data_IF_979691033707
#
_entry.id   IF_979691033707
#
_cell.length_a   1.000
_cell.length_b   1.000
_cell.length_c   1.000
_cell.angle_alpha   90.00
_cell.angle_beta   90.00
_cell.angle_gamma   90.00
#
_symmetry.space_group_name_H-M   'P 1'
#
loop_
_entity.id
_entity.type
_entity.pdbx_description
1 polymer ?
#
# COMPACT_ATOMS: atom_id res chain seq x y z
N UNK A 1 -63.17 -10.19 39.60
CA UNK A 1 -63.35 -10.42 40.91
C UNK A 1 -62.42 -10.72 41.47
N UNK A 2 -61.80 -10.31 42.03
CA UNK A 2 -61.42 -9.09 43.49
C UNK A 2 -60.10 -8.24 43.29
N UNK A 3 -59.69 -7.14 43.21
CA UNK A 3 -60.23 -6.07 43.90
C UNK A 3 -59.86 -6.13 45.38
N UNK A 4 -58.88 -5.06 46.30
CA UNK A 4 -58.88 -4.59 47.39
C UNK A 4 -57.20 -3.48 47.36
N UNK A 5 -57.52 -2.49 47.05
CA UNK A 5 -57.61 -1.45 47.56
C UNK A 5 -56.76 -0.83 49.00
N UNK A 6 -55.89 0.15 48.59
CA UNK A 6 -55.60 1.24 49.50
C UNK A 6 -55.52 1.03 50.81
N UNK A 7 -54.88 2.12 51.70
CA UNK A 7 -55.18 3.01 53.13
C UNK A 7 -53.79 4.27 52.63
N UNK A 8 -54.36 5.81 52.49
CA UNK A 8 -53.36 6.30 52.59
C UNK A 8 -53.94 7.14 53.68
N UNK A 9 -52.73 7.80 54.48
CA UNK A 9 -53.27 9.14 55.77
C UNK A 9 -52.13 10.11 55.47
N UNK A 10 -53.03 11.33 55.38
CA UNK A 10 -52.18 12.34 55.15
C UNK A 10 -52.61 13.44 56.51
N UNK A 11 -51.92 14.46 57.19
CA UNK A 11 -51.47 15.58 57.73
C UNK A 11 -50.47 16.15 57.98
N UNK A 12 -50.11 17.88 57.52
CA UNK A 12 -50.68 18.86 57.96
C UNK A 12 -49.90 19.55 57.82
N UNK A 13 -50.04 20.43 56.64
CA UNK A 13 -49.73 22.87 57.04
C UNK A 13 -48.65 23.15 57.52
N UNK A 14 -47.91 24.01 57.17
CA UNK A 14 -47.44 25.26 57.57
C UNK A 14 -46.89 26.23 56.35
N UNK A 15 -47.95 27.51 56.44
CA UNK A 15 -47.00 28.30 55.44
C UNK A 15 -46.58 29.18 55.46
N UNK A 16 -45.39 29.70 54.75
CA UNK A 16 -44.74 31.26 55.08
C UNK A 16 -44.42 31.33 53.62
N UNK A 17 -44.91 33.11 53.79
CA UNK A 17 -45.18 33.64 52.44
C UNK A 17 -43.94 34.87 52.93
N UNK A 18 -43.04 34.91 51.69
CA UNK A 18 -42.46 36.31 51.30
C UNK A 18 -42.10 36.28 49.98
N UNK A 19 -42.21 37.04 48.92
CA UNK A 19 -41.66 38.20 48.20
C UNK A 19 -40.92 37.90 46.43
N UNK A 20 -41.66 37.94 45.80
CA UNK A 20 -40.96 38.12 44.49
C UNK A 20 -40.25 39.69 44.49
N UNK A 21 -39.12 39.46 44.45
CA UNK A 21 -38.26 40.54 43.59
C UNK A 21 -38.38 40.07 42.03
N UNK A 22 -38.56 41.23 41.19
CA UNK A 22 -38.59 40.65 39.49
C UNK A 22 -36.80 41.04 39.44
N UNK A 23 -36.17 40.19 38.18
CA UNK A 23 -34.80 40.70 37.53
C UNK A 23 -35.75 40.70 36.31
N UNK A 24 -35.89 41.66 35.33
CA UNK A 24 -35.72 41.66 34.04
C UNK A 24 -34.14 41.23 33.68
N UNK A 25 -34.10 39.99 32.97
CA UNK A 25 -33.26 39.27 32.25
C UNK A 25 -33.12 40.59 30.97
N UNK A 26 -32.13 41.53 30.40
CA UNK A 26 -32.03 41.53 29.49
C UNK A 26 -31.17 40.43 28.47
N UNK A 27 -31.72 40.53 27.50
CA UNK A 27 -31.57 39.85 25.93
C UNK A 27 -30.59 40.22 25.31
N UNK A 28 -29.10 40.17 25.37
CA UNK A 28 -28.16 40.35 24.82
C UNK A 28 -28.42 39.47 23.37
N UNK A 29 -28.33 39.35 22.43
CA UNK A 29 -28.73 38.68 21.02
C UNK A 29 -27.21 39.31 20.39
N UNK A 30 -26.84 38.29 20.54
CA UNK A 30 -24.82 38.52 20.10
C UNK A 30 -24.95 37.56 18.98
N UNK A 31 -25.71 38.41 17.67
CA UNK A 31 -25.23 37.59 16.60
C UNK A 31 -23.94 37.83 16.25
N UNK A 32 -23.29 36.56 16.71
CA UNK A 32 -22.00 36.62 16.46
C UNK A 32 -21.56 35.43 15.16
N UNK A 33 -20.88 35.58 14.09
CA UNK A 33 -20.85 34.86 13.03
C UNK A 33 -20.75 33.66 13.06
N UNK A 34 -21.61 32.86 12.88
CA UNK A 34 -21.53 31.51 13.10
C UNK A 34 -20.09 30.98 12.38
N UNK A 35 -19.31 30.70 13.35
CA UNK A 35 -18.20 30.19 12.51
C UNK A 35 -18.63 28.48 12.16
N UNK A 36 -18.99 28.23 11.22
CA UNK A 36 -18.98 27.27 9.71
C UNK A 36 -17.77 26.48 10.40
N UNK A 37 -18.04 25.43 11.34
CA UNK A 37 -16.81 24.40 11.21
C UNK A 37 -16.29 24.26 9.96
N UNK A 38 -15.45 24.65 9.00
CA UNK A 38 -15.05 24.26 7.72
C UNK A 38 -14.36 22.94 8.00
N UNK A 39 -14.97 22.08 8.09
CA UNK A 39 -14.41 20.21 8.14
C UNK A 39 -13.16 21.00 7.49
N UNK A 40 -11.78 20.00 8.31
CA UNK A 40 -10.66 19.65 7.78
C UNK A 40 -10.83 19.69 6.29
N UNK A 41 -10.46 20.00 5.11
CA UNK A 41 -10.21 19.71 3.69
C UNK A 41 -9.26 18.70 3.88
N UNK A 42 -9.63 17.53 3.86
CA UNK A 42 -8.64 16.06 3.53
C UNK A 42 -7.63 16.37 2.77
N UNK A 43 -8.22 16.66 1.65
CA UNK A 43 -6.86 17.06 0.47
C UNK A 43 -5.96 18.32 0.76
N UNK A 44 -6.16 18.51 1.72
CA UNK A 44 -4.80 20.06 2.17
C UNK A 44 -4.41 19.20 2.98
N UNK A 45 -4.56 18.09 4.02
CA UNK A 45 -3.63 17.73 4.74
C UNK A 45 -1.87 17.28 4.57
N UNK A 46 -1.40 17.46 5.14
CA UNK A 46 0.06 17.16 5.10
C UNK A 46 0.75 16.10 6.31
N UNK A 47 1.76 15.42 5.82
CA UNK A 47 2.09 14.19 6.83
C UNK A 47 2.53 15.03 8.11
N UNK A 48 2.32 14.88 9.32
CA UNK A 48 2.41 15.23 10.50
C UNK A 48 4.21 15.40 10.56
N UNK A 49 4.77 15.61 11.53
CA UNK A 49 5.88 15.86 11.66
C UNK A 49 6.16 14.84 12.48
N UNK A 50 7.55 13.92 12.13
CA UNK A 50 7.98 13.25 12.88
C UNK A 50 6.76 11.98 12.61
N UNK A 51 6.13 11.27 11.91
CA UNK A 51 5.14 10.50 10.94
C UNK A 51 6.22 9.58 10.06
N UNK A 52 7.28 9.15 10.25
CA UNK A 52 7.78 8.23 9.73
C UNK A 52 9.16 9.01 8.85
N UNK A 53 9.82 8.25 7.90
CA UNK A 53 10.94 8.47 7.42
C UNK A 53 10.80 9.89 5.92
N UNK A 54 9.01 9.98 5.45
CA UNK A 54 8.99 10.84 4.60
C UNK A 54 8.46 11.99 5.23
N UNK A 55 8.57 12.42 6.69
CA UNK A 55 8.47 13.29 7.71
C UNK A 55 10.08 14.10 7.80
N UNK A 56 10.92 13.40 7.28
CA UNK A 56 12.30 13.99 7.32
C UNK A 56 12.43 15.43 6.73
N UNK A 57 13.38 15.96 7.15
CA UNK A 57 13.65 17.33 6.42
C UNK A 57 12.95 18.06 5.99
N UNK A 58 12.12 18.60 4.46
CA UNK A 58 11.31 19.17 4.41
C UNK A 58 9.91 18.82 4.56
N UNK A 59 9.52 17.31 5.15
CA UNK A 59 8.70 16.89 5.32
C UNK A 59 8.00 16.41 3.71
N UNK A 60 6.41 15.73 3.74
CA UNK A 60 5.66 15.72 2.87
C UNK A 60 4.15 16.34 3.03
N UNK A 61 4.42 17.48 2.23
CA UNK A 61 3.00 19.02 2.08
C UNK A 61 2.33 18.38 0.95
N UNK A 62 2.54 17.49 -0.27
CA UNK A 62 1.92 17.29 -1.66
C UNK A 62 1.57 18.43 -1.91
N UNK A 63 0.27 18.75 -2.66
CA UNK A 63 -0.01 19.78 -2.97
C UNK A 63 -0.95 20.68 -2.61
N UNK A 64 -1.07 20.77 -1.00
CA UNK A 64 -1.61 20.99 -0.39
C UNK A 64 -1.83 22.56 -0.35
N UNK A 65 -0.67 23.20 -0.86
CA UNK A 65 -1.06 24.77 -1.16
C UNK A 65 -1.41 24.70 -2.54
N UNK A 66 -1.82 23.91 -3.50
CA UNK A 66 -2.72 24.13 -4.40
C UNK A 66 -3.78 25.36 -4.55
N UNK A 67 -3.58 26.77 -5.29
CA UNK A 67 -4.40 27.15 -5.58
C UNK A 67 -5.97 26.68 -6.28
N UNK A 68 -6.71 27.57 -6.30
CA UNK A 68 -8.12 26.70 -7.14
C UNK A 68 -8.23 26.42 -8.14
N UNK A 69 -7.17 26.82 -9.19
CA UNK A 69 -6.97 26.80 -10.78
C UNK A 69 -6.15 24.63 -10.49
N UNK A 70 -5.81 24.76 -9.96
CA UNK A 70 -4.82 23.26 -9.21
C UNK A 70 -5.60 22.30 -8.90
N UNK A 71 -7.15 22.65 -8.42
CA UNK A 71 -7.72 21.88 -7.66
C UNK A 71 -8.90 20.93 -8.67
N UNK A 72 -8.49 19.86 -8.62
CA UNK A 72 -9.06 18.84 -9.69
C UNK A 72 -10.32 17.82 -9.13
N UNK A 73 -11.33 17.67 -9.96
CA UNK A 73 -12.02 16.44 -9.01
C UNK A 73 -12.13 15.94 -10.72
N UNK A 74 -12.01 14.44 -10.60
CA UNK A 74 -11.98 13.42 -11.50
C UNK A 74 -12.81 12.31 -11.16
N UNK A 75 -13.34 11.50 -12.57
CA UNK A 75 -13.99 11.00 -12.54
C UNK A 75 -13.97 9.56 -13.03
N UNK A 76 -13.43 9.81 -14.59
CA UNK A 76 -12.79 9.02 -15.52
C UNK A 76 -11.08 9.19 -15.48
N UNK A 77 -10.53 8.21 -16.15
CA UNK A 77 -8.99 8.18 -16.42
C UNK A 77 -9.15 9.03 -17.41
N UNK A 78 -9.69 9.90 -18.49
CA UNK A 78 -8.48 10.86 -19.15
C UNK A 78 -9.24 12.35 -18.63
N UNK A 79 -9.82 11.85 -17.50
CA UNK A 79 -9.73 13.65 -16.59
C UNK A 79 -8.53 13.64 -16.07
N UNK A 80 -8.43 11.67 -15.08
CA UNK A 80 -7.13 12.07 -14.24
C UNK A 80 -5.99 12.23 -14.58
N UNK A 81 -5.60 11.60 -15.64
CA UNK A 81 -4.28 12.05 -16.88
C UNK A 81 -4.39 13.47 -17.07
N UNK A 82 -5.37 14.08 -17.53
CA UNK A 82 -5.32 15.41 -17.59
C UNK A 82 -5.06 16.48 -16.74
N UNK A 83 -5.56 15.85 -15.73
CA UNK A 83 -4.84 16.43 -14.19
C UNK A 83 -3.44 16.36 -13.96
N UNK A 84 -2.80 15.36 -14.07
CA UNK A 84 -1.88 15.28 -13.76
C UNK A 84 -0.96 15.92 -14.54
N UNK A 85 -1.31 15.97 -16.21
CA UNK A 85 -0.21 16.73 -17.41
C UNK A 85 -0.59 18.47 -16.77
N UNK A 86 -1.99 18.72 -15.98
CA UNK A 86 -1.35 20.02 -16.06
C UNK A 86 -1.19 20.82 -15.09
N UNK A 87 -0.67 21.93 -15.09
CA UNK A 87 0.46 23.06 -14.04
C UNK A 87 1.48 22.28 -13.74
N UNK A 88 2.41 21.82 -14.28
CA UNK A 88 3.54 21.09 -14.33
C UNK A 88 3.93 20.79 -12.84
N UNK A 89 4.87 21.61 -12.46
CA UNK A 89 5.27 21.10 -11.15
C UNK A 89 4.16 22.03 -9.80
N UNK A 90 3.59 22.85 -10.36
CA UNK A 90 2.84 23.62 -9.47
C UNK A 90 2.26 22.77 -8.55
N UNK A 91 1.82 23.01 -7.25
CA UNK A 91 1.39 22.06 -6.08
C UNK A 91 -0.31 22.30 -6.69
N UNK A 92 -0.69 20.49 -6.62
CA UNK A 92 -1.85 20.34 -7.02
C UNK A 92 -2.57 18.91 -6.68
N UNK A 93 -3.95 19.20 -5.90
CA UNK A 93 -4.78 18.44 -5.54
C UNK A 93 -5.52 17.67 -6.74
N UNK A 94 -5.28 16.45 -6.47
CA UNK A 94 -6.56 15.36 -7.66
C UNK A 94 -7.21 14.39 -6.57
N UNK A 95 -8.68 15.00 -6.32
CA UNK A 95 -9.79 14.32 -5.96
C UNK A 95 -10.76 13.20 -6.74
N UNK A 96 -10.34 12.05 -6.54
CA UNK A 96 -10.79 10.69 -7.09
C UNK A 96 -12.26 10.31 -6.88
N UNK A 97 -13.00 10.67 -7.87
CA UNK A 97 -14.86 10.32 -7.17
C UNK A 97 -15.71 9.21 -7.79
N UNK A 98 -15.60 8.21 -7.32
CA UNK A 98 -16.34 7.18 -7.70
C UNK A 98 -15.07 6.24 -8.49
N UNK A 99 -15.15 5.27 -9.18
CA UNK A 99 -14.18 4.42 -9.74
C UNK A 99 -14.00 4.93 -11.12
N UNK A 100 -12.60 5.02 -11.39
CA UNK A 100 -11.95 5.66 -12.32
C UNK A 100 -11.06 3.67 -13.04
N UNK A 101 -11.70 3.65 -14.33
CA UNK A 101 -11.18 2.46 -14.85
C UNK A 101 -10.56 2.45 -15.90
N UNK A 102 -8.64 2.28 -15.91
CA UNK A 102 -7.76 2.58 -16.70
C UNK A 102 -7.89 1.29 -17.84
N UNK A 103 -8.92 -0.04 -17.76
CA UNK A 103 -8.34 -0.82 -18.36
C UNK A 103 -10.07 -1.05 -18.92
N UNK A 104 -10.88 -0.09 -18.76
CA UNK A 104 -12.47 -0.43 -18.96
C UNK A 104 -12.69 -0.62 -20.61
N UNK A 105 -11.46 -0.35 -22.04
CA UNK A 105 -11.74 -1.11 -23.03
C UNK A 105 -11.18 -2.28 -23.41
N UNK A 106 -10.96 -3.45 -22.14
CA UNK A 106 -9.99 -4.69 -22.41
C UNK A 106 -8.80 -5.07 -22.67
N UNK A 107 -8.08 -6.04 -22.51
CA UNK A 107 -6.67 -6.43 -23.14
C UNK A 107 -7.36 -6.58 -24.79
N UNK A 108 -7.56 -6.61 -25.74
CA UNK A 108 -8.14 -6.58 -26.56
C UNK A 108 -7.79 -4.77 -27.69
N UNK A 109 -7.94 -3.61 -26.65
CA UNK A 109 -7.76 -2.98 -27.04
C UNK A 109 -6.25 -2.31 -27.57
N UNK A 110 -5.18 -3.20 -26.54
CA UNK A 110 -3.60 -2.92 -26.35
C UNK A 110 -3.23 -4.00 -27.46
N UNK A 111 -3.86 -5.00 -27.99
CA UNK A 111 -3.11 -6.03 -28.73
C UNK A 111 -2.71 -5.67 -30.01
N UNK A 112 -1.36 -5.49 -30.54
CA UNK A 112 -0.96 -5.17 -31.48
C UNK A 112 -1.49 -6.05 -33.15
N UNK A 113 -1.62 -5.67 -34.06
CA UNK A 113 -2.25 -6.01 -35.30
C UNK A 113 -1.42 -7.35 -35.37
N UNK A 114 -2.17 -8.30 -35.37
CA UNK A 114 -1.84 -9.90 -35.57
C UNK A 114 -1.07 -10.40 -34.78
N UNK A 115 -0.74 -10.21 -33.64
CA UNK A 115 -0.61 -10.81 -32.41
C UNK A 115 -1.98 -12.29 -32.39
N UNK A 116 -1.39 -13.10 -31.35
CA UNK A 116 -2.15 -14.21 -31.86
C UNK A 116 -1.13 -14.96 -30.17
N UNK A 117 -2.30 -15.39 -29.18
CA UNK A 117 -1.71 -16.10 -27.76
C UNK A 117 -1.67 -17.75 -28.01
N UNK A 118 -2.17 -18.36 -29.21
CA UNK A 118 -2.09 -19.35 -29.17
C UNK A 118 -0.71 -19.90 -30.18
N UNK A 119 -0.40 -18.65 -30.72
CA UNK A 119 1.05 -18.69 -31.87
C UNK A 119 1.56 -18.46 -31.00
N UNK A 120 1.97 -17.62 -29.93
CA UNK A 120 3.06 -17.25 -29.32
C UNK A 120 3.16 -18.96 -28.24
N UNK A 121 2.13 -19.36 -27.41
CA UNK A 121 1.88 -20.29 -27.23
C UNK A 121 3.20 -22.05 -27.94
N UNK A 122 2.12 -21.94 -29.13
CA UNK A 122 3.18 -22.70 -30.18
C UNK A 122 4.71 -22.45 -30.19
N UNK A 123 4.91 -21.25 -30.13
CA UNK A 123 6.05 -21.02 -30.85
C UNK A 123 7.27 -21.19 -29.41
N UNK A 124 6.52 -20.60 -28.25
CA UNK A 124 7.63 -20.82 -26.97
C UNK A 124 7.16 -22.09 -26.41
N UNK A 125 6.62 -22.94 -26.20
CA UNK A 125 6.49 -23.63 -25.38
C UNK A 125 8.04 -24.40 -24.84
N UNK A 126 8.05 -25.14 -24.29
CA UNK A 126 9.40 -25.34 -23.71
C UNK A 126 9.40 -27.01 -24.35
N UNK A 127 8.79 -27.85 -25.17
CA UNK A 127 8.92 -28.99 -25.98
C UNK A 127 9.45 -28.14 -27.40
N UNK A 128 9.45 -27.13 -28.04
CA UNK A 128 9.83 -26.35 -28.77
C UNK A 128 10.97 -25.32 -28.94
N UNK A 129 11.17 -24.77 -27.54
CA UNK A 129 11.97 -23.69 -27.57
C UNK A 129 13.33 -24.29 -26.69
N UNK A 130 12.87 -24.88 -25.65
CA UNK A 130 13.54 -25.41 -24.60
C UNK A 130 14.10 -24.14 -23.39
N UNK A 131 14.73 -24.22 -22.46
CA UNK A 131 14.71 -23.50 -21.50
C UNK A 131 16.29 -22.58 -21.20
N UNK A 132 16.99 -22.69 -22.45
CA UNK A 132 18.90 -22.23 -22.53
C UNK A 132 18.93 -20.65 -23.13
N UNK A 133 17.74 -20.41 -23.53
CA UNK A 133 17.59 -18.98 -24.13
C UNK A 133 16.40 -18.44 -24.01
N UNK A 134 16.33 -16.97 -23.34
CA UNK A 134 15.54 -15.85 -22.77
C UNK A 134 14.76 -15.88 -24.28
N UNK A 135 13.45 -15.04 -24.51
CA UNK A 135 12.57 -14.58 -25.76
C UNK A 135 13.44 -12.80 -26.24
N UNK A 136 14.42 -12.33 -25.52
CA UNK A 136 15.12 -11.03 -25.68
C UNK A 136 14.96 -10.61 -27.02
N UNK A 137 15.84 -11.44 -27.84
CA UNK A 137 16.60 -11.21 -28.87
C UNK A 137 15.57 -11.66 -30.10
N UNK A 138 14.14 -12.43 -29.74
CA UNK A 138 13.25 -12.65 -30.85
C UNK A 138 12.89 -11.50 -31.98
N UNK A 139 12.77 -11.47 -33.31
CA UNK A 139 12.51 -10.13 -33.55
C UNK A 139 11.22 -9.73 -34.16
N UNK A 140 10.71 -8.24 -34.18
CA UNK A 140 9.56 -7.70 -33.81
C UNK A 140 8.15 -8.46 -34.54
N UNK A 141 8.11 -8.75 -35.88
CA UNK A 141 7.50 -10.08 -36.40
C UNK A 141 7.14 -11.02 -36.12
N UNK A 142 7.97 -11.24 -34.58
CA UNK A 142 7.94 -12.60 -34.08
C UNK A 142 6.45 -12.46 -33.41
N UNK A 143 6.15 -13.83 -32.57
CA UNK A 143 5.15 -13.77 -31.69
C UNK A 143 5.47 -13.06 -30.50
N UNK A 144 6.25 -12.93 -30.06
CA UNK A 144 7.18 -12.52 -28.90
C UNK A 144 7.51 -10.78 -28.95
N UNK A 145 7.84 -10.50 -30.58
CA UNK A 145 8.15 -9.33 -30.92
C UNK A 145 6.44 -8.31 -30.50
N UNK A 146 5.61 -9.42 -31.10
CA UNK A 146 3.69 -8.66 -31.08
C UNK A 146 3.63 -8.85 -30.05
N UNK A 147 3.59 -9.82 -29.18
CA UNK A 147 3.51 -9.51 -27.49
C UNK A 147 4.23 -8.18 -27.24
N UNK A 148 5.34 -7.89 -27.01
CA UNK A 148 6.03 -6.30 -26.80
C UNK A 148 5.69 -5.14 -27.22
N UNK A 149 5.01 -5.08 -28.29
CA UNK A 149 4.33 -4.11 -28.73
C UNK A 149 2.84 -3.76 -28.33
N UNK A 150 2.16 -5.45 -28.18
CA UNK A 150 1.33 -5.45 -27.26
C UNK A 150 1.03 -4.63 -25.92
N UNK A 151 2.10 -5.12 -25.06
CA UNK A 151 2.75 -4.65 -23.65
C UNK A 151 2.84 -3.35 -23.89
N UNK A 152 3.62 -2.77 -25.01
CA UNK A 152 4.14 -1.19 -24.87
C UNK A 152 3.02 -0.59 -25.22
N UNK A 153 1.74 -0.84 -25.54
CA UNK A 153 0.88 -0.13 -26.02
C UNK A 153 -0.14 -0.03 -24.39
N UNK A 154 -0.37 -0.92 -23.95
CA UNK A 154 -0.48 -0.95 -22.26
C UNK A 154 -0.01 -0.45 -21.55
N UNK A 155 1.21 -0.52 -21.68
CA UNK A 155 2.15 0.38 -20.67
C UNK A 155 1.98 1.79 -20.91
N UNK A 156 1.49 2.38 -22.11
CA UNK A 156 1.31 3.66 -22.22
C UNK A 156 -0.15 4.14 -21.99
N UNK A 157 -0.75 3.30 -22.01
CA UNK A 157 -2.31 2.98 -21.60
C UNK A 157 -2.60 3.53 -19.92
N UNK A 158 -2.11 2.67 -19.22
CA UNK A 158 -2.59 2.67 -18.13
C UNK A 158 -1.46 3.09 -16.73
N UNK A 159 0.00 3.50 -17.46
CA UNK A 159 0.93 4.24 -16.56
C UNK A 159 0.19 5.30 -15.98
N UNK A 160 0.78 5.78 -15.24
CA UNK A 160 0.48 7.48 -15.01
C UNK A 160 1.06 7.76 -13.97
N UNK A 161 1.99 8.89 -14.30
CA UNK A 161 3.22 9.13 -14.28
C UNK A 161 2.98 10.48 -12.99
N UNK A 162 3.09 10.28 -11.77
CA UNK A 162 2.96 11.71 -11.03
C UNK A 162 4.18 12.83 -10.87
N UNK A 163 3.51 13.67 -10.75
CA UNK A 163 4.54 14.80 -10.79
C UNK A 163 4.45 15.71 -9.47
N UNK A 164 5.96 16.25 -9.53
CA UNK A 164 6.16 16.65 -8.23
C UNK A 164 4.99 17.45 -7.04
N UNK A 165 5.04 17.75 -6.31
CA UNK A 165 3.80 18.79 -5.21
C UNK A 165 2.54 18.06 -5.45
N UNK A 166 2.60 16.68 -5.72
CA UNK A 166 1.12 16.28 -6.20
C UNK A 166 0.29 15.29 -4.60
N UNK A 167 -1.55 15.73 -4.33
CA UNK A 167 -1.69 14.93 -3.56
C UNK A 167 -3.02 14.88 -4.47
N UNK A 168 -3.23 13.32 -4.28
CA UNK A 168 -4.18 12.57 -4.81
C UNK A 168 -4.88 11.79 -3.71
N UNK A 169 -6.00 12.19 -3.77
CA UNK A 169 -7.06 11.67 -2.60
C UNK A 169 -8.70 11.09 -3.20
N UNK A 170 -8.88 9.98 -2.57
CA UNK A 170 -10.43 9.66 -3.13
C UNK A 170 -10.94 10.39 -2.00
N UNK A 171 -12.71 10.55 -2.57
CA UNK A 171 -13.83 11.21 -2.18
C UNK A 171 -14.43 10.15 -1.58
N UNK A 172 -14.72 10.59 0.02
CA UNK A 172 -16.00 9.78 0.55
C UNK A 172 -15.49 8.42 0.78
N UNK A 173 -15.95 7.51 0.59
CA UNK A 173 -15.75 5.86 0.65
C UNK A 173 -15.18 5.29 -0.20
N UNK A 174 -15.99 5.52 -1.43
CA UNK A 174 -16.08 4.79 -2.57
C UNK A 174 -15.06 5.12 -3.90
N UNK A 175 -13.86 5.45 -3.37
CA UNK A 175 -13.16 6.02 -4.32
C UNK A 175 -12.08 5.25 -4.40
N UNK A 176 -12.07 4.75 -5.90
CA UNK A 176 -11.28 3.87 -6.24
C UNK A 176 -10.64 4.27 -7.84
N UNK A 177 -9.59 3.56 -7.99
CA UNK A 177 -9.03 3.24 -8.90
C UNK A 177 -8.47 1.70 -9.85
N UNK A 178 -8.73 1.28 -10.88
CA UNK A 178 -8.81 0.16 -11.33
C UNK A 178 -7.74 0.08 -12.33
N UNK A 179 -6.85 -0.97 -12.84
CA UNK A 179 -5.54 -1.14 -13.61
C UNK A 179 -4.71 -0.39 -14.27
N UNK A 180 -4.55 0.65 -13.18
CA UNK A 180 -3.31 1.72 -13.25
C UNK A 180 -2.36 1.46 -12.46
N UNK A 181 -1.50 1.96 -13.12
CA UNK A 181 0.15 1.54 -12.73
C UNK A 181 1.05 3.45 -12.50
N UNK A 182 0.31 3.53 -10.85
CA UNK A 182 1.03 5.16 -10.55
C UNK A 182 2.47 5.25 -10.63
N UNK A 183 3.17 5.70 -11.19
CA UNK A 183 5.06 6.07 -11.82
C UNK A 183 5.00 7.26 -10.51
N UNK A 184 5.39 7.02 -9.80
CA UNK A 184 5.97 8.00 -8.40
C UNK A 184 7.16 8.42 -8.97
N UNK A 185 7.91 8.67 -10.50
CA UNK A 185 9.24 8.62 -10.83
C UNK A 185 10.04 9.70 -10.79
N UNK A 186 11.39 9.99 -10.13
CA UNK A 186 12.09 10.95 -9.93
C UNK A 186 12.02 12.25 -9.80
N UNK A 187 10.45 12.02 -8.46
CA UNK A 187 9.84 13.22 -8.18
C UNK A 187 10.15 13.40 -6.96
N UNK A 188 9.60 14.84 -6.47
CA UNK A 188 9.85 15.09 -4.50
C UNK A 188 8.40 15.53 -3.96
N UNK A 189 8.09 15.16 -2.95
CA UNK A 189 6.64 16.05 -1.82
C UNK A 189 5.37 15.05 -2.50
N UNK A 190 5.26 14.02 -2.89
CA UNK A 190 3.95 13.64 -3.11
C UNK A 190 2.84 12.23 -1.98
N UNK A 191 1.81 12.79 -2.49
CA UNK A 191 0.76 12.43 -0.91
C UNK A 191 -0.41 11.41 -2.33
N UNK A 192 -0.64 10.18 -1.39
CA UNK A 192 -1.93 9.26 -1.96
C UNK A 192 -2.61 8.76 -0.87
N UNK A 193 -3.75 9.13 -1.13
CA UNK A 193 -4.65 8.69 0.15
C UNK A 193 -6.32 8.54 -0.29
N UNK A 194 -6.89 7.62 0.71
CA UNK A 194 -8.14 7.52 0.77
C UNK A 194 -8.67 6.55 -0.48
N UNK A 195 -7.74 5.61 -1.30
CA UNK A 195 -8.24 4.92 -2.76
C UNK A 195 -8.52 3.62 -2.59
N UNK A 196 -9.11 2.88 -2.96
CA UNK A 196 -9.22 1.35 -3.35
C UNK A 196 -8.70 1.20 -4.79
N UNK A 197 -7.39 0.53 -4.83
CA UNK A 197 -6.73 0.55 -5.92
C UNK A 197 -7.88 -1.28 -5.85
N UNK A 198 -7.53 -1.48 -7.26
CA UNK A 198 -7.56 -2.77 -7.71
C UNK A 198 -6.46 -2.64 -8.97
N UNK A 199 -5.81 -3.60 -8.85
CA UNK A 199 -4.01 -4.23 -9.23
C UNK A 199 -4.18 -3.95 -10.66
N UNK A 200 -3.67 -3.38 -11.70
CA UNK A 200 -3.10 -3.55 -12.76
C UNK A 200 -2.88 -4.80 -13.61
N UNK A 201 -3.91 -6.01 -13.88
CA UNK A 201 -2.98 -7.25 -14.92
C UNK A 201 -2.16 -6.65 -16.43
N UNK A 202 -1.08 -7.28 -16.59
CA UNK A 202 -0.75 -7.36 -17.37
C UNK A 202 -1.29 -8.46 -18.54
N UNK A 203 -1.39 -7.80 -19.58
CA UNK A 203 -2.19 -8.17 -20.54
C UNK A 203 -1.48 -9.12 -21.38
N UNK A 204 -0.48 -9.05 -21.17
CA UNK A 204 0.71 -9.70 -22.12
C UNK A 204 1.83 -10.20 -21.13
N UNK A 205 1.67 -10.84 -20.25
CA UNK A 205 3.00 -11.71 -19.56
C UNK A 205 3.96 -12.05 -20.55
N UNK A 206 5.01 -11.57 -20.34
CA UNK A 206 5.97 -12.47 -20.97
C UNK A 206 6.59 -14.08 -20.13
N UNK A 207 6.67 -14.43 -20.92
CA UNK A 207 7.36 -15.86 -20.84
C UNK A 207 8.70 -15.57 -20.82
N UNK A 208 9.53 -16.12 -19.67
CA UNK A 208 11.03 -16.15 -19.50
C UNK A 208 11.32 -18.03 -19.52
N UNK A 209 11.47 -18.47 -19.98
CA UNK A 209 12.29 -20.05 -19.94
C UNK A 209 13.66 -20.12 -19.03
N UNK A 210 14.30 -19.09 -18.92
CA UNK A 210 15.34 -19.40 -18.24
C UNK A 210 15.09 -18.11 -16.53
N UNK A 211 14.08 -18.37 -16.43
CA UNK A 211 13.56 -17.75 -14.87
C UNK A 211 13.24 -19.04 -14.17
N UNK A 212 14.22 -19.31 -13.18
CA UNK A 212 14.21 -20.82 -12.72
C UNK A 212 14.36 -22.29 -13.58
N UNK A 213 14.41 -22.81 -12.88
CA UNK A 213 14.72 -24.50 -13.63
C UNK A 213 13.44 -24.94 -14.02
N UNK A 214 12.45 -23.99 -14.56
CA UNK A 214 11.00 -24.42 -15.30
C UNK A 214 10.71 -23.17 -16.10
N UNK A 215 11.01 -21.92 -15.74
CA UNK A 215 11.21 -21.05 -16.54
C UNK A 215 9.73 -20.29 -15.85
N UNK A 216 9.42 -19.16 -16.20
CA UNK A 216 8.36 -18.06 -15.42
C UNK A 216 7.69 -17.30 -16.21
N UNK A 217 6.34 -16.39 -15.88
CA UNK A 217 5.58 -15.70 -16.75
C UNK A 217 6.10 -14.52 -15.36
N UNK A 218 5.99 -13.42 -16.40
CA UNK A 218 6.66 -11.97 -15.33
C UNK A 218 6.09 -10.72 -16.08
N UNK A 219 4.88 -10.61 -15.11
CA UNK A 219 4.35 -9.20 -15.05
C UNK A 219 5.04 -7.92 -14.86
N UNK A 220 4.31 -6.49 -15.84
CA UNK A 220 5.27 -5.24 -15.46
C UNK A 220 4.81 -4.38 -14.24
N UNK A 221 3.89 -4.60 -14.52
CA UNK A 221 3.03 -3.54 -13.64
C UNK A 221 2.73 -3.75 -12.04
N UNK A 222 3.21 -2.83 -11.19
CA UNK A 222 2.56 -2.56 -10.03
C UNK A 222 1.89 -1.15 -9.98
N UNK A 223 0.70 -1.68 -8.79
CA UNK A 223 -0.23 -0.44 -8.58
C UNK A 223 0.09 1.20 -8.10
N UNK A 224 1.50 0.82 -7.42
CA UNK A 224 2.69 2.38 -7.63
C UNK A 224 3.58 1.93 -7.50
N UNK A 225 4.80 2.70 -8.07
CA UNK A 225 5.64 2.53 -8.04
C UNK A 225 6.64 3.79 -7.62
N UNK A 226 7.71 3.84 -6.48
CA UNK A 226 8.07 5.10 -6.13
C UNK A 226 9.43 4.90 -6.82
N UNK A 227 9.89 5.00 -7.61
CA UNK A 227 11.32 5.21 -8.18
C UNK A 227 12.19 6.81 -7.98
N UNK A 228 13.11 6.27 -7.35
CA UNK A 228 14.04 7.69 -7.67
C UNK A 228 13.40 9.09 -6.78
N UNK A 229 12.68 8.74 -5.80
CA UNK A 229 11.82 9.97 -5.49
C UNK A 229 11.78 10.11 -4.26
N UNK A 230 11.48 11.49 -3.66
CA UNK A 230 11.64 11.26 -2.13
C UNK A 230 9.97 12.08 -1.53
N UNK A 231 10.49 11.78 -0.22
CA UNK A 231 8.65 12.46 0.84
C UNK A 231 8.06 12.46 0.13
N UNK A 232 7.55 10.47 0.21
CA UNK A 232 5.73 10.46 -0.26
C UNK A 232 5.16 9.69 0.54
N UNK A 233 4.12 9.91 0.92
CA UNK A 233 2.93 9.55 1.91
C UNK A 233 2.13 8.80 1.05
N UNK A 234 2.01 7.85 1.42
CA UNK A 234 0.93 6.73 1.35
C UNK A 234 0.65 6.23 2.05
N UNK A 235 -1.26 6.51 2.29
CA UNK A 235 -2.24 7.05 3.43
C UNK A 235 -3.24 6.33 2.79
N UNK A 236 -3.89 5.76 3.95
CA UNK A 236 -5.61 5.07 4.01
C UNK A 236 -5.97 4.56 2.60
N UNK A 237 -4.89 3.83 1.65
CA UNK A 237 -5.34 3.04 0.49
C UNK A 237 -5.54 1.64 0.79
N UNK A 238 -6.40 1.36 -0.11
CA UNK A 238 -6.64 -0.79 -0.07
C UNK A 238 -6.05 -1.00 -1.44
N UNK A 239 -5.08 -2.13 -1.42
CA UNK A 239 -4.52 -2.46 -2.57
C UNK A 239 -4.53 -4.34 -2.57
N UNK A 240 -4.89 -4.57 -3.40
CA UNK A 240 -5.98 -5.89 -3.92
C UNK A 240 -5.77 -6.30 -5.58
N UNK A 241 -5.87 -7.47 -5.73
CA UNK A 241 -5.82 -7.95 -7.05
C UNK A 241 -7.76 -8.02 -7.75
N UNK A 242 -8.20 -8.19 -6.51
CA UNK A 242 -10.11 -7.25 -6.75
C UNK A 242 -10.56 -8.43 -7.31
N UNK A 243 -10.94 -8.48 -8.61
CA UNK A 243 -11.80 -9.27 -9.69
C UNK A 243 -10.85 -10.27 -10.35
N UNK A 244 -9.40 -10.52 -10.22
CA UNK A 244 -9.04 -10.68 -10.72
C UNK A 244 -7.77 -11.86 -9.75
N UNK A 245 -7.92 -12.74 -9.05
CA UNK A 245 -7.09 -13.20 -7.79
C UNK A 245 -6.16 -14.28 -9.01
N UNK A 246 -4.96 -13.95 -8.15
CA UNK A 246 -4.20 -15.43 -8.90
C UNK A 246 -4.82 -16.84 -8.85
N UNK A 247 -5.68 -16.89 -7.96
CA UNK A 247 -5.77 -18.47 -8.04
C UNK A 247 -7.10 -18.67 -9.15
N UNK A 248 -7.40 -17.80 -10.24
CA UNK A 248 -8.60 -17.20 -10.96
C UNK A 248 -7.26 -17.81 -11.97
N UNK A 249 -5.94 -17.53 -12.45
CA UNK A 249 -5.47 -17.55 -13.24
C UNK A 249 -5.31 -19.21 -14.01
N UNK A 250 -4.80 -18.78 -15.46
CA UNK A 250 -4.88 -20.43 -15.87
C UNK A 250 -3.29 -20.58 -15.54
N UNK A 251 -2.72 -21.72 -16.13
CA UNK A 251 -1.33 -22.35 -16.22
C UNK A 251 -0.88 -22.42 -17.86
N UNK A 252 0.27 -22.06 -17.95
CA UNK A 252 0.68 -22.31 -19.82
C UNK A 252 1.96 -22.83 -19.10
N UNK A 253 2.10 -23.69 -19.69
CA UNK A 253 3.86 -24.22 -19.63
C UNK A 253 3.97 -24.93 -18.44
N UNK A 254 2.87 -25.52 -17.49
CA UNK A 254 3.13 -25.78 -15.74
C UNK A 254 3.42 -24.84 -15.35
N UNK A 255 3.24 -23.53 -15.66
CA UNK A 255 3.91 -22.20 -14.74
C UNK A 255 2.58 -21.42 -14.44
N UNK A 256 2.03 -20.83 -13.51
CA UNK A 256 1.14 -19.54 -13.19
C UNK A 256 1.06 -18.76 -14.24
N UNK A 257 0.03 -18.32 -15.16
CA UNK A 257 -0.14 -16.99 -16.10
C UNK A 257 0.14 -15.81 -15.26
N UNK A 258 0.87 -15.77 -14.53
CA UNK A 258 1.49 -14.79 -13.69
C UNK A 258 0.92 -13.59 -13.76
N UNK A 259 -0.17 -13.04 -14.06
CA UNK A 259 -0.98 -11.44 -14.34
C UNK A 259 -0.68 -9.72 -13.28
N UNK A 260 -0.17 -10.55 -12.28
CA UNK A 260 0.71 -9.44 -11.13
C UNK A 260 1.64 -9.55 -11.22
N UNK A 261 2.48 -8.06 -10.88
CA UNK A 261 3.78 -8.06 -10.32
C UNK A 261 3.40 -7.59 -8.51
N UNK A 262 3.51 -6.20 -8.54
CA UNK A 262 3.52 -5.71 -7.00
C UNK A 262 2.50 -4.64 -6.72
N UNK A 263 2.62 -4.18 -5.57
CA UNK A 263 1.36 -3.59 -4.84
C UNK A 263 2.10 -2.09 -5.46
N UNK A 264 3.80 -2.19 -4.38
CA UNK A 264 4.04 -0.85 -3.58
C UNK A 264 5.22 -0.77 -3.64
N UNK A 265 5.93 -0.85 -5.23
CA UNK A 265 7.47 -1.02 -5.10
C UNK A 265 8.38 0.58 -4.62
N UNK A 266 9.13 0.44 -3.97
CA UNK A 266 10.39 1.33 -3.52
C UNK A 266 11.71 0.96 -3.88
N UNK A 267 11.88 1.62 -5.26
CA UNK A 267 13.61 1.28 -5.83
C UNK A 267 14.15 2.21 -6.61
N UNK A 268 14.98 2.30 -6.87
CA UNK A 268 16.35 2.91 -7.43
C UNK A 268 16.38 4.37 -7.11
N UNK A 269 17.14 4.66 -5.14
CA UNK A 269 17.52 5.37 -4.90
C UNK A 269 15.99 6.42 -4.40
N UNK A 270 15.17 5.72 -4.35
CA UNK A 270 14.16 6.49 -3.46
C UNK A 270 14.17 6.53 -2.20
N UNK A 271 13.70 7.25 -1.04
CA UNK A 271 14.14 7.64 0.05
C UNK A 271 13.02 8.55 0.66
N UNK A 272 13.17 8.28 2.42
CA UNK A 272 11.92 8.88 2.65
C UNK A 272 10.49 9.15 2.52
N UNK A 273 10.08 7.49 2.62
CA UNK A 273 8.72 7.16 2.58
C UNK A 273 7.77 6.99 3.75
N UNK A 274 6.40 7.24 3.71
CA UNK A 274 5.78 6.67 4.87
C UNK A 274 4.54 6.27 3.81
N UNK A 275 4.44 4.99 4.46
CA UNK A 275 3.55 3.92 4.27
C UNK A 275 2.70 3.79 5.70
N UNK A 276 1.43 4.00 6.29
CA UNK A 276 0.67 4.33 6.94
C UNK A 276 -1.05 4.12 6.95
N UNK A 277 -1.63 2.91 7.70
CA UNK A 277 -3.20 2.74 7.73
C UNK A 277 -3.98 2.55 6.19
N UNK A 278 -2.31 1.80 5.69
CA UNK A 278 -3.44 1.09 4.23
C UNK A 278 -3.71 -0.39 4.80
N UNK A 279 -4.61 -0.77 3.37
CA UNK A 279 -4.54 -2.51 3.71
C UNK A 279 -3.72 -2.90 2.22
N UNK A 280 -3.30 -4.15 2.48
CA UNK A 280 -2.83 -4.39 1.32
C UNK A 280 -3.12 -5.50 1.42
N UNK A 281 -4.02 -6.63 0.68
CA UNK A 281 -4.75 -7.94 0.78
C UNK A 281 -5.30 -8.71 -0.85
N UNK A 282 -5.31 -9.73 -0.52
CA UNK A 282 -5.00 -10.98 -1.34
C UNK A 282 -4.07 -10.64 -2.61
N UNK A 283 -3.05 -10.94 -2.49
CA UNK A 283 -1.94 -10.87 -3.60
C UNK A 283 -0.63 -11.53 -3.19
N UNK A 284 0.54 -11.90 -4.07
CA UNK A 284 1.45 -12.58 -4.16
C UNK A 284 2.63 -11.36 -3.83
N UNK A 285 3.02 -11.02 -4.31
CA UNK A 285 4.45 -10.45 -4.38
C UNK A 285 4.41 -8.78 -4.38
N UNK A 286 3.97 -8.34 -2.81
CA UNK A 286 3.72 -6.97 -2.52
C UNK A 286 4.14 -5.98 -2.35
N UNK A 287 5.11 -5.89 -1.30
CA UNK A 287 6.14 -5.08 -1.42
C UNK A 287 7.63 -4.84 -1.37
N UNK A 288 8.72 -4.67 -2.80
CA UNK A 288 10.07 -4.73 -3.26
C UNK A 288 10.80 -2.99 -2.12
N UNK A 289 11.57 -3.40 -1.80
CA UNK A 289 12.25 -1.82 -1.66
C UNK A 289 13.91 -2.44 -1.89
N UNK A 290 14.42 -1.56 -2.81
CA UNK A 290 15.45 -1.74 -3.34
C UNK A 290 14.96 -3.26 -4.81
N UNK A 291 15.33 -3.28 -5.63
CA UNK A 291 15.22 -3.96 -6.72
C UNK A 291 16.23 -5.37 -7.03
N UNK A 292 17.59 -4.74 -6.96
CA UNK A 292 18.49 -5.98 -6.98
C UNK A 292 19.77 -5.89 -6.34
N UNK A 293 20.46 -7.22 -6.67
CA UNK A 293 21.48 -6.62 -5.43
C UNK A 293 23.02 -6.67 -6.90
N UNK A 294 22.68 -6.41 -8.05
CA UNK A 294 24.10 -5.76 -8.60
C UNK A 294 24.77 -4.45 -8.52
N UNK A 295 25.99 -4.68 -9.02
CA UNK A 295 26.72 -3.78 -8.49
C UNK A 295 25.72 -2.23 -8.96
N UNK A 296 25.54 -2.18 -10.07
CA UNK A 296 24.68 -0.82 -10.47
C UNK A 296 23.86 -0.31 -9.29
N UNK A 297 22.59 -1.41 -9.19
CA UNK A 297 22.16 -0.85 -8.37
C UNK A 297 22.53 -0.94 -6.92
N UNK A 298 23.60 -1.39 -6.61
CA UNK A 298 24.19 -1.04 -4.75
C UNK A 298 24.87 0.10 -4.85
N UNK A 299 25.08 0.70 -6.10
CA UNK A 299 25.92 2.31 -6.49
C UNK A 299 24.40 3.31 -6.06
N UNK A 300 23.30 3.12 -5.89
CA UNK A 300 22.08 4.03 -6.13
C UNK A 300 21.30 3.81 -5.10
N UNK A 301 21.38 2.19 -4.74
CA UNK A 301 20.25 2.29 -3.20
C UNK A 301 21.28 2.52 -1.87
N UNK A 302 22.39 2.10 -1.81
CA UNK A 302 23.41 2.30 -0.84
C UNK A 302 23.06 4.13 0.34
N UNK A 303 22.30 3.39 1.42
CA UNK A 303 22.63 4.88 2.07
C UNK A 303 20.83 5.61 1.74
N UNK A 304 20.11 5.34 1.10
CA UNK A 304 18.77 5.45 0.58
C UNK A 304 17.90 4.52 0.94
N UNK A 305 16.55 4.61 0.46
CA UNK A 305 15.67 3.72 0.58
C UNK A 305 15.22 3.35 2.09
N UNK A 306 14.97 4.64 2.74
CA UNK A 306 14.60 4.82 4.54
C UNK A 306 12.95 4.94 4.44
N UNK A 307 12.48 4.35 4.68
CA UNK A 307 10.76 3.87 4.37
C UNK A 307 10.28 3.36 5.89
N UNK A 308 9.05 4.19 6.13
CA UNK A 308 8.47 3.75 7.46
C UNK A 308 7.35 2.77 7.06
N UNK A 309 6.82 1.56 7.85
CA UNK A 309 5.24 1.00 7.12
C UNK A 309 4.56 1.17 9.18
N UNK A 310 3.93 1.93 9.22
CA UNK A 310 2.77 1.94 10.04
C UNK A 310 1.56 1.57 10.49
N UNK A 311 1.03 0.90 11.07
CA UNK A 311 -0.43 0.63 11.58
C UNK A 311 -1.60 0.06 9.96
N UNK A 312 0.08 -0.44 8.96
CA UNK A 312 -1.33 -1.28 7.57
C UNK A 312 -1.62 -2.33 8.30
N UNK A 313 -2.72 -2.84 7.41
CA UNK A 313 -3.08 -4.21 7.86
C UNK A 313 -2.53 -4.90 6.30
N UNK A 314 -2.05 -5.82 6.31
CA UNK A 314 -1.10 -7.10 5.54
C UNK A 314 -2.40 -8.21 5.66
N UNK A 315 -3.05 -8.46 5.02
CA UNK A 315 -3.67 -9.67 4.91
C UNK A 315 -3.91 -10.78 3.88
N UNK A 316 -3.95 -11.77 4.07
CA UNK A 316 -3.90 -12.70 2.66
C UNK A 316 -3.05 -12.47 1.79
N UNK A 317 -1.26 -12.23 1.69
CA UNK A 317 -0.83 -12.05 1.21
C UNK A 317 0.28 -13.18 1.20
N UNK A 318 0.65 -13.61 0.01
CA UNK A 318 1.70 -14.58 -0.04
C UNK A 318 3.42 -14.22 0.30
N UNK A 319 4.18 -13.34 0.14
CA UNK A 319 5.12 -12.52 0.35
C UNK A 319 5.00 -10.98 0.41
N UNK A 320 6.68 -10.30 0.41
CA UNK A 320 7.21 -9.22 0.43
C UNK A 320 6.54 -8.55 1.21
N UNK A 321 6.19 -8.40 2.52
CA UNK A 321 5.89 -7.59 3.48
C UNK A 321 6.33 -6.67 4.58
N UNK A 322 7.60 -6.29 4.27
CA UNK A 322 8.29 -6.11 2.68
C UNK A 322 9.36 -7.14 2.43
N UNK A 323 10.10 -6.81 1.49
CA UNK A 323 11.31 -7.49 1.03
C UNK A 323 12.37 -6.41 0.64
N UNK A 324 13.45 -6.59 1.89
CA UNK A 324 14.69 -5.00 2.00
C UNK A 324 15.74 -5.48 1.37
N UNK A 325 16.02 -4.18 0.53
CA UNK A 325 17.70 -4.37 0.56
C UNK A 325 18.13 -2.78 0.92
N UNK A 326 19.07 -2.98 1.45
CA UNK A 326 20.19 -1.85 1.74
C UNK A 326 19.45 -0.99 2.76
N UNK A 327 18.05 -0.40 2.39
CA UNK A 327 17.79 0.79 3.25
C UNK A 327 17.69 0.29 5.12
N UNK A 328 17.04 1.56 5.48
CA UNK A 328 16.84 1.41 6.45
C UNK A 328 15.17 1.78 6.81
N UNK A 329 14.46 0.73 6.97
CA UNK A 329 13.04 0.32 6.65
C UNK A 329 12.59 0.13 8.48
N UNK A 330 11.98 1.07 8.96
CA UNK A 330 10.55 1.05 9.87
C UNK A 330 9.83 0.34 10.09
N UNK A 331 8.83 -0.71 10.44
CA UNK A 331 8.08 -1.34 10.41
C UNK A 331 7.20 -1.64 12.04
N UNK A 332 6.08 -0.89 12.12
CA UNK A 332 5.88 -0.90 13.27
C UNK A 332 4.05 -0.95 13.80
N UNK A 333 3.73 -1.75 14.36
CA UNK A 333 1.88 -1.34 14.62
C UNK A 333 1.51 -1.84 13.53
N UNK A 334 1.50 -2.82 12.56
CA UNK A 334 1.23 -3.51 11.66
C UNK A 334 0.47 -4.83 12.09
N UNK A 335 -0.53 -4.53 11.34
CA UNK A 335 -1.00 -6.29 11.94
C UNK A 335 -0.89 -7.21 10.70
N UNK A 336 -0.54 -8.47 10.60
CA UNK A 336 -0.38 -9.42 9.63
C UNK A 336 -1.61 -10.12 9.77
N UNK A 337 -2.20 -10.88 8.81
CA UNK A 337 -3.30 -11.92 8.81
C UNK A 337 -2.68 -13.14 7.56
N UNK A 338 -1.89 -14.04 7.92
CA UNK A 338 -1.93 -15.25 6.72
C UNK A 338 -3.28 -15.89 6.41
N UNK A 339 -2.90 -16.29 5.38
CA UNK A 339 -3.34 -17.56 4.80
C UNK A 339 -2.82 -19.24 4.56
N UNK A 340 -3.29 -20.01 4.18
CA UNK A 340 -2.83 -21.24 3.79
C UNK A 340 -1.46 -20.95 3.13
N UNK A 341 -1.52 -20.31 2.17
CA UNK A 341 -0.35 -20.43 1.18
C UNK A 341 0.95 -19.28 0.95
N UNK A 342 0.65 -18.62 2.61
CA UNK A 342 1.76 -17.95 3.10
C UNK A 342 3.07 -18.31 3.07
N UNK A 343 3.98 -17.89 2.42
CA UNK A 343 5.32 -17.87 2.71
C UNK A 343 6.23 -17.07 3.35
N UNK A 344 6.04 -15.78 3.52
CA UNK A 344 7.01 -15.02 4.47
C UNK A 344 6.39 -13.22 4.31
N UNK A 345 6.62 -12.95 5.71
CA UNK A 345 6.41 -11.45 5.76
C UNK A 345 7.59 -10.60 5.42
N UNK A 346 8.65 -11.02 5.94
CA UNK A 346 9.80 -9.73 6.06
C UNK A 346 11.40 -10.39 5.35
N UNK A 347 11.47 -10.11 4.27
CA UNK A 347 12.42 -10.44 3.43
C UNK A 347 14.04 -9.69 3.86
N UNK A 348 15.09 -10.54 4.19
CA UNK A 348 16.54 -9.88 5.01
C UNK A 348 17.24 -9.88 3.61
N UNK A 349 17.17 -9.30 2.63
CA UNK A 349 18.08 -8.93 1.15
C UNK A 349 19.28 -8.31 1.40
N UNK A 350 19.94 -8.00 0.64
CA UNK A 350 21.38 -7.43 0.78
C UNK A 350 21.13 -6.43 1.40
N UNK A 351 22.60 -5.65 2.48
CA UNK A 351 22.36 -4.84 3.19
C UNK A 351 21.26 -4.62 4.04
N UNK A 352 20.50 -5.07 4.13
CA UNK A 352 19.25 -4.56 4.78
C UNK A 352 19.68 -3.81 6.10
N UNK A 353 18.75 -3.18 6.46
CA UNK A 353 18.57 -2.68 7.84
C UNK A 353 17.64 -2.35 8.25
N UNK A 354 16.93 -3.66 8.87
CA UNK A 354 15.27 -3.77 8.67
C UNK A 354 15.10 -3.42 10.44
N UNK A 355 13.90 -2.54 11.01
CA UNK A 355 14.10 -2.66 12.15
C UNK A 355 12.61 -2.95 12.35
N UNK A 356 11.66 -3.92 12.84
CA UNK A 356 10.76 -4.51 12.89
C UNK A 356 10.07 -4.83 14.10
N UNK A 357 9.38 -3.73 14.50
CA UNK A 357 8.97 -3.95 16.18
C UNK A 357 7.31 -3.73 16.37
N UNK A 358 6.77 -4.35 17.85
CA UNK A 358 5.17 -3.89 17.83
C UNK A 358 4.31 -4.50 17.08
N UNK A 359 5.04 -5.39 15.73
CA UNK A 359 3.74 -5.85 15.19
C UNK A 359 2.72 -7.57 15.77
N UNK A 360 1.76 -7.02 15.22
CA UNK A 360 0.70 -8.35 15.63
C UNK A 360 0.61 -9.53 14.22
N UNK A 361 0.90 -10.50 14.39
CA UNK A 361 0.85 -11.79 13.26
C UNK A 361 -0.28 -12.96 13.89
N UNK A 362 -1.05 -13.05 12.75
CA UNK A 362 -1.98 -14.12 13.30
C UNK A 362 -1.83 -15.23 11.82
N UNK A 363 -1.44 -16.31 12.38
CA UNK A 363 -1.07 -17.33 11.60
C UNK A 363 -1.79 -18.17 11.40
N UNK A 364 -1.91 -19.14 10.18
CA UNK A 364 -3.19 -20.38 10.31
C UNK A 364 -2.38 -21.19 10.98
N UNK A 365 -2.96 -22.37 11.85
CA UNK A 365 -2.68 -23.97 12.16
C UNK A 365 -2.01 -24.51 10.94
N UNK A 366 -0.69 -24.81 11.40
CA UNK A 366 0.55 -25.66 10.99
C UNK A 366 1.75 -24.69 10.57
N UNK A 367 1.27 -23.27 10.14
CA UNK A 367 2.17 -22.08 9.79
C UNK A 367 2.94 -21.76 10.64
N UNK A 368 4.42 -22.03 10.69
CA UNK A 368 5.18 -22.17 11.93
C UNK A 368 5.95 -20.00 11.53
N UNK A 369 6.00 -19.52 13.23
CA UNK A 369 6.47 -18.38 13.25
C UNK A 369 7.77 -18.09 13.17
N UNK A 370 8.38 -19.20 12.59
CA UNK A 370 9.76 -18.88 11.74
C UNK A 370 9.73 -18.96 10.60
N UNK A 371 8.78 -18.83 9.83
CA UNK A 371 8.34 -18.56 8.54
C UNK A 371 8.40 -16.81 8.29
N UNK A 372 7.88 -16.27 9.51
CA UNK A 372 7.58 -14.61 9.53
C UNK A 372 8.68 -13.77 9.13
N UNK A 373 10.46 -14.61 9.13
CA UNK A 373 11.53 -13.39 8.32
C UNK A 373 11.59 -14.74 7.45
N UNK A 374 12.17 -14.18 6.52
CA UNK A 374 12.94 -14.83 5.60
C UNK A 374 14.32 -14.40 5.25
N UNK A 375 15.20 -15.49 5.06
CA UNK A 375 16.79 -14.84 5.05
C UNK A 375 16.93 -15.06 3.44
N UNK A 376 17.44 -14.01 2.87
CA UNK A 376 18.12 -14.01 1.41
C UNK A 376 19.64 -13.56 1.07
N UNK A 377 19.90 -12.84 2.15
CA UNK A 377 21.65 -12.49 2.35
C UNK A 377 21.96 -12.05 3.99
N UNK A 378 23.27 -12.24 4.53
CA UNK A 378 23.61 -11.66 5.45
C UNK A 378 23.27 -10.89 5.92
N UNK A 379 22.46 -10.03 6.59
CA UNK A 379 22.29 -8.64 6.92
C UNK A 379 21.32 -9.01 8.28
N UNK A 380 21.93 -7.96 9.25
CA UNK A 380 21.32 -7.92 10.40
C UNK A 380 19.61 -7.51 10.50
N UNK A 381 19.17 -7.87 11.64
CA UNK A 381 17.64 -6.89 11.76
C UNK A 381 17.39 -6.75 13.34
N UNK A 382 16.62 -6.03 13.62
CA UNK A 382 15.73 -5.71 14.85
C UNK A 382 14.43 -6.22 15.37
N UNK A 383 14.24 -7.31 15.68
CA UNK A 383 12.72 -8.05 15.97
C UNK A 383 12.55 -7.72 17.35
N UNK A 384 11.91 -6.79 18.08
CA UNK A 384 11.09 -6.56 19.22
C UNK A 384 9.87 -6.45 19.30
N UNK A 385 9.05 -7.18 20.59
CA UNK A 385 7.97 -6.87 20.97
C UNK A 385 6.90 -7.47 19.79
N UNK A 386 7.62 -8.12 18.79
CA UNK A 386 6.19 -8.85 18.41
C UNK A 386 5.45 -9.68 19.18
N UNK A 387 4.16 -10.31 18.31
CA UNK A 387 3.03 -10.75 18.70
C UNK A 387 2.78 -11.56 17.51
N UNK A 388 2.87 -13.42 17.84
CA UNK A 388 2.61 -14.10 16.90
C UNK A 388 1.25 -14.94 17.98
N UNK A 389 -0.04 -14.66 17.04
CA UNK A 389 -1.28 -15.60 17.45
C UNK A 389 -1.35 -15.02 19.23
N UNK A 390 -1.09 -13.95 19.28
CA UNK A 390 -1.28 -12.89 20.83
C UNK A 390 -0.71 -13.68 21.73
N UNK A 391 0.71 -13.92 21.40
CA UNK A 391 1.95 -14.41 22.00
C UNK A 391 3.14 -13.55 21.77
N UNK A 392 3.96 -12.89 22.80
CA UNK A 392 5.09 -12.19 22.60
C UNK A 392 5.71 -13.34 21.96
N UNK A 393 6.74 -13.06 20.63
CA UNK A 393 7.55 -14.07 19.96
C UNK A 393 8.79 -13.50 19.75
N UNK A 394 9.89 -13.93 20.05
CA UNK A 394 11.30 -13.76 19.87
C UNK A 394 11.38 -14.23 18.08
N UNK A 395 11.12 -13.43 17.10
CA UNK A 395 10.92 -14.12 16.00
C UNK A 395 12.55 -14.40 15.48
N UNK A 396 13.45 -13.73 15.73
CA UNK A 396 15.14 -14.47 15.40
C UNK A 396 15.06 -15.85 16.00
N UNK A 397 14.68 -15.88 17.52
CA UNK A 397 15.21 -16.92 17.70
C UNK A 397 14.64 -18.54 17.61
N UNK A 398 13.27 -18.38 17.22
CA UNK A 398 12.26 -18.84 16.22
C UNK A 398 12.68 -19.78 15.53
N UNK A 399 13.13 -18.79 13.99
CA UNK A 399 13.76 -18.91 13.11
C UNK A 399 15.24 -19.55 13.06
N UNK A 400 16.16 -19.31 13.78
CA UNK A 400 17.29 -20.17 13.93
C UNK A 400 17.03 -20.97 14.26
N UNK A 401 15.71 -21.24 15.02
CA UNK A 401 15.43 -23.01 15.67
C UNK A 401 15.47 -23.67 15.17
N UNK A 402 14.39 -23.41 14.16
CA UNK A 402 13.69 -24.33 13.01
C UNK A 402 14.24 -24.34 11.71
N UNK A 403 15.33 -23.42 11.00
CA UNK A 403 15.58 -22.77 9.97
C UNK A 403 17.42 -22.58 10.04
N UNK A 404 18.00 -23.59 10.86
CA UNK A 404 19.89 -22.99 11.22
C UNK A 404 20.17 -22.93 9.46
N UNK A 405 19.76 -23.47 8.54
CA UNK A 405 20.76 -23.14 7.47
C UNK A 405 20.40 -21.98 6.88
N UNK A 406 19.46 -21.20 7.62
CA UNK A 406 19.34 -19.56 7.02
C UNK A 406 19.40 -18.35 8.49
N UNK A 407 20.39 -18.72 9.04
CA UNK A 407 20.72 -18.29 10.33
C UNK A 407 20.26 -16.87 10.29
N UNK A 408 19.74 -16.00 11.21
CA UNK A 408 19.34 -14.45 10.82
C UNK A 408 20.32 -13.64 12.33
N UNK A 409 20.99 -12.77 12.20
CA UNK A 409 21.88 -11.52 12.95
C UNK A 409 20.90 -10.64 13.22
N UNK A 410 20.90 -10.35 14.40
CA UNK A 410 20.24 -9.59 15.47
C UNK A 410 21.15 -8.28 15.53
N UNK A 411 20.20 -6.99 15.13
CA UNK A 411 20.95 -5.46 15.57
C UNK A 411 21.03 -4.80 14.20
N UNK A 412 20.13 -4.30 13.63
CA UNK A 412 20.22 -3.13 12.56
C UNK A 412 21.22 -2.28 12.18
N UNK A 413 21.67 -2.07 13.47
CA UNK A 413 22.88 -0.94 13.49
C UNK A 413 21.91 0.12 13.72
N UNK A 414 20.70 0.72 14.06
CA UNK A 414 19.78 1.92 14.29
C UNK A 414 18.94 1.84 14.73
N UNK A 415 18.28 3.27 15.56
CA UNK A 415 16.94 2.89 16.36
C UNK A 415 16.27 3.93 15.02
N UNK A 416 14.82 3.66 14.94
CA UNK A 416 13.94 5.00 14.51
C UNK A 416 13.73 6.14 15.72
N UNK A 417 13.54 7.34 15.29
CA UNK A 417 13.33 8.03 15.92
C UNK A 417 11.92 8.90 15.62
N UNK A 418 12.11 9.05 14.17
CA UNK A 418 10.44 9.14 13.66
C UNK A 418 9.31 9.11 13.82
N UNK A 419 8.74 8.60 14.97
CA UNK A 419 7.44 7.79 15.25
C UNK A 419 6.51 8.92 16.21
N UNK A 420 5.36 9.27 15.39
CA UNK A 420 4.23 9.98 16.73
C UNK A 420 3.46 9.45 17.97
N UNK A 421 3.54 7.86 17.30
CA UNK A 421 2.89 7.01 18.67
C UNK A 421 3.12 5.70 18.07
N UNK A 422 3.89 4.91 19.55
CA UNK A 422 3.36 3.57 19.42
C UNK A 422 2.66 2.77 20.29
N UNK A 423 1.70 2.11 19.91
CA UNK A 423 0.43 1.05 20.30
C UNK A 423 0.91 0.37 20.81
N UNK A 424 0.40 -0.22 22.36
CA UNK A 424 0.78 -1.35 22.42
C UNK A 424 0.72 -2.66 21.83
N UNK A 425 0.98 -3.64 21.64
CA UNK A 425 1.06 -4.58 20.28
C UNK A 425 -0.31 -5.31 20.60
N UNK A 426 -0.82 -5.71 21.87
CA UNK A 426 -1.87 -6.45 21.90
C UNK A 426 -3.02 -5.78 21.31
N UNK A 427 -3.20 -4.35 21.15
CA UNK A 427 -4.38 -3.44 20.55
C UNK A 427 -3.80 -3.22 19.38
N UNK A 428 -2.80 -3.52 18.78
CA UNK A 428 -2.69 -3.30 17.21
C UNK A 428 -3.86 -4.13 16.25
N UNK A 429 -4.34 -5.40 16.47
CA UNK A 429 -4.99 -5.78 15.55
C UNK A 429 -6.41 -5.41 15.60
N UNK A 430 -6.77 -5.16 16.74
CA UNK A 430 -7.97 -3.88 16.99
C UNK A 430 -8.23 -2.53 16.50
N UNK A 431 -7.46 -2.08 16.49
CA UNK A 431 -6.90 -0.61 16.12
C UNK A 431 -6.73 -0.53 14.42
N UNK A 432 -5.75 -1.13 13.90
CA UNK A 432 -5.52 -1.30 12.60
C UNK A 432 -7.02 -1.56 11.90
N UNK A 433 -7.60 -3.18 12.29
CA UNK A 433 -9.06 -3.56 11.40
C UNK A 433 -9.71 -2.23 11.70
N UNK A 434 -10.04 -1.56 12.32
CA UNK A 434 -11.09 -0.82 12.21
C UNK A 434 -11.12 0.89 11.68
N UNK A 435 -9.62 0.76 11.10
CA UNK A 435 -9.25 2.26 10.89
C UNK A 435 -8.23 2.48 9.46
N UNK A 436 -7.80 1.33 9.07
CA UNK A 436 -6.90 1.19 8.13
C UNK A 436 -7.95 0.46 6.75
N UNK A 437 -7.35 1.21 5.78
CA UNK A 437 -7.77 1.23 4.26
C UNK A 437 -8.50 2.43 3.74
N UNK A 438 -8.96 2.16 2.48
CA UNK A 438 -9.70 3.26 1.85
C UNK A 438 -10.75 3.31 2.48
N UNK A 439 -11.72 4.67 2.53
CA UNK A 439 -12.97 4.86 3.23
C UNK A 439 -12.73 5.06 4.70
N UNK A 440 -11.96 4.97 5.44
CA UNK A 440 -11.88 5.06 6.83
C UNK A 440 -11.60 6.71 6.91
N UNK A 441 -11.19 7.73 6.63
CA UNK A 441 -10.62 9.22 6.99
C UNK A 441 -11.54 10.25 6.77
N UNK A 442 -12.84 9.77 7.18
CA UNK A 442 -14.12 10.57 7.09
C UNK A 442 -14.39 11.63 8.74
#
# INVERSE_FOLDING_TARGET
MNAQKWHGHATAMARAAAAVVGCTALVLAVTGPSAQAQGRDLARQTLPANDGWASYGTGTTGGAEADAEHVYTVSTWAEFKAALAAGGDAPKIIKVKGTIDAVSEGCDAFAADGYDFDAYLAAYSPEAWGYDTDLSAEPDGSPEGLRRASAAAQDQAIKANIPSNTTIIGVGRNAAIKGASLQIKAVDNVIVRNIAFESPIDCFPQWDPTDGDHGNWNSEYDTAVVYGSTHVWIDHNTFTDGAHPDSAAPTYFGMLYQQHDGELDIVKGADYVTASWNVFTEHDKTILIGNSDSAATTAVDRGHLKVTFHHNLFSNLVERAPRVRFGQVDSYNNHFVANDDYAYSFGIGKESQLVAEHNAFTLPEGISAAKVLKRWNVSPLTAADNTVNGEVTDLIAVHNAEIPAETLESGAGWTPTLRTKVDPVQAVPAIVDHRAGAGKVC
#
